data_IF_974744702478
#
_entry.id   IF_974744702478
#
_cell.length_a   1.000
_cell.length_b   1.000
_cell.length_c   1.000
_cell.angle_alpha   90.00
_cell.angle_beta   90.00
_cell.angle_gamma   90.00
#
_symmetry.space_group_name_H-M   'P 1'
#
loop_
_entity.id
_entity.type
_entity.pdbx_description
1 polymer ?
#
# COMPACT_ATOMS: atom_id res chain seq x y z
N UNK A 1 -28.01 21.72 -44.94
CA UNK A 1 -29.17 22.47 -44.66
C UNK A 1 -29.57 22.80 -43.47
N UNK A 2 -29.19 23.86 -42.96
CA UNK A 2 -29.75 24.29 -41.24
C UNK A 2 -29.57 24.06 -40.02
N UNK A 3 -28.59 24.05 -39.10
CA UNK A 3 -28.52 25.29 -38.56
C UNK A 3 -27.53 25.37 -37.54
N UNK A 4 -26.36 26.12 -37.04
CA UNK A 4 -25.96 26.61 -35.86
C UNK A 4 -26.23 27.47 -34.98
N UNK A 5 -26.87 27.32 -33.42
CA UNK A 5 -26.83 28.25 -32.92
C UNK A 5 -26.49 28.64 -31.95
N UNK A 6 -25.23 29.61 -31.86
CA UNK A 6 -24.86 29.90 -31.34
C UNK A 6 -25.33 30.84 -30.12
N UNK A 7 -25.07 30.66 -28.71
CA UNK A 7 -25.84 31.80 -27.40
C UNK A 7 -24.41 32.30 -26.75
N UNK A 8 -25.11 34.01 -27.43
CA UNK A 8 -23.85 34.77 -26.56
C UNK A 8 -24.51 35.29 -25.40
N UNK A 9 -23.79 35.57 -24.17
CA UNK A 9 -23.85 35.89 -22.82
C UNK A 9 -23.25 37.15 -22.91
N UNK A 10 -24.05 38.08 -22.48
CA UNK A 10 -22.93 39.78 -22.04
C UNK A 10 -22.31 39.32 -21.44
N UNK A 11 -21.31 40.09 -21.16
CA UNK A 11 -20.14 40.74 -20.11
C UNK A 11 -21.29 42.33 -19.46
N UNK A 12 -21.48 42.10 -18.21
CA UNK A 12 -21.79 43.10 -17.46
C UNK A 12 -20.77 43.56 -16.76
N UNK A 13 -20.29 44.76 -16.60
CA UNK A 13 -19.43 45.68 -16.23
C UNK A 13 -19.96 46.17 -14.98
N UNK A 14 -19.42 45.80 -13.92
CA UNK A 14 -19.95 46.71 -12.57
C UNK A 14 -18.71 47.42 -11.97
N UNK A 15 -19.01 48.70 -12.83
CA UNK A 15 -18.13 49.58 -11.67
C UNK A 15 -18.87 50.31 -10.49
N UNK A 16 -18.20 50.03 -9.55
CA UNK A 16 -18.41 50.59 -8.31
C UNK A 16 -16.94 51.38 -7.66
N UNK A 17 -18.15 52.77 -7.81
CA UNK A 17 -17.12 54.43 -7.09
C UNK A 17 -16.99 53.76 -5.42
N UNK A 18 -15.99 54.13 -4.92
CA UNK A 18 -15.54 54.24 -3.53
C UNK A 18 -15.80 55.85 -3.19
N UNK A 19 -16.67 55.98 -2.18
CA UNK A 19 -15.66 57.68 -1.57
C UNK A 19 -15.11 57.85 -1.00
N UNK A 20 -14.36 59.06 -1.52
CA UNK A 20 -12.71 59.71 -0.10
C UNK A 20 -13.34 60.18 0.94
N UNK A 21 -13.44 59.37 1.90
CA UNK A 21 -13.29 59.57 3.41
C UNK A 21 -11.67 60.34 3.57
N UNK A 22 -11.85 61.55 4.24
CA UNK A 22 -11.05 62.75 4.40
C UNK A 22 -10.29 61.63 6.02
N UNK A 23 -9.52 61.79 6.06
CA UNK A 23 -8.31 61.54 7.39
C UNK A 23 -8.11 62.41 8.19
N UNK A 24 -9.24 62.43 9.42
CA UNK A 24 -8.43 63.00 10.42
C UNK A 24 -7.58 62.60 11.27
N UNK A 25 -6.67 63.13 11.25
CA UNK A 25 -5.01 62.93 11.84
C UNK A 25 -5.43 63.19 13.27
N UNK A 26 -5.32 62.21 14.38
CA UNK A 26 -5.41 61.74 15.55
C UNK A 26 -4.07 61.61 15.90
N UNK A 27 -3.22 62.52 17.11
CA UNK A 27 -1.90 62.23 17.12
C UNK A 27 -2.14 61.19 18.59
N UNK A 28 -2.31 59.90 18.33
CA UNK A 28 -1.71 59.10 19.48
C UNK A 28 -0.47 58.34 20.41
N UNK A 29 -0.31 59.20 21.17
CA UNK A 29 0.84 59.31 22.29
C UNK A 29 1.22 57.38 22.51
N UNK A 30 2.16 56.99 21.83
CA UNK A 30 2.51 55.59 22.55
C UNK A 30 2.83 55.26 23.90
N UNK A 31 2.46 53.99 23.91
CA UNK A 31 2.31 53.79 25.58
C UNK A 31 3.99 53.55 25.66
N UNK A 32 4.33 53.65 26.88
CA UNK A 32 5.37 54.09 27.42
C UNK A 32 6.32 52.36 27.43
N UNK A 33 7.13 51.80 26.71
CA UNK A 33 7.66 50.21 26.73
C UNK A 33 7.63 50.15 28.20
N UNK A 34 7.34 48.83 28.65
CA UNK A 34 7.28 48.16 30.27
C UNK A 34 8.35 47.44 29.98
N UNK A 35 9.58 48.06 31.29
CA UNK A 35 11.00 46.90 30.94
C UNK A 35 10.79 45.54 30.60
N UNK A 36 11.61 45.12 29.83
CA UNK A 36 11.80 43.98 29.27
C UNK A 36 12.24 42.87 30.25
N UNK A 37 11.74 41.81 30.62
CA UNK A 37 12.70 40.85 31.78
C UNK A 37 13.86 40.25 31.33
N UNK A 38 15.03 40.06 32.23
CA UNK A 38 15.87 39.31 31.42
C UNK A 38 15.76 37.99 31.23
N UNK A 39 16.31 37.99 29.56
CA UNK A 39 15.99 36.66 29.18
C UNK A 39 16.58 35.46 30.28
N UNK A 40 15.70 34.31 30.19
CA UNK A 40 16.05 33.12 31.06
C UNK A 40 17.14 32.86 30.79
N UNK A 41 17.85 31.99 31.53
CA UNK A 41 19.13 31.29 31.61
C UNK A 41 19.09 29.76 30.66
N UNK A 42 17.84 29.68 30.05
CA UNK A 42 17.44 28.72 28.96
C UNK A 42 18.03 29.08 27.67
N UNK A 43 17.24 30.90 27.33
CA UNK A 43 17.59 31.67 26.11
C UNK A 43 18.91 32.17 25.97
N UNK A 44 20.24 31.71 27.53
CA UNK A 44 21.38 32.20 27.48
C UNK A 44 22.14 31.44 26.69
N UNK A 45 21.67 29.79 27.02
CA UNK A 45 22.18 28.68 26.71
C UNK A 45 22.57 28.81 24.99
N UNK A 46 21.42 28.92 23.86
CA UNK A 46 21.02 29.18 22.70
C UNK A 46 21.59 30.12 22.09
N UNK A 47 22.83 30.99 22.26
CA UNK A 47 23.95 31.84 21.69
C UNK A 47 24.80 31.62 22.29
N UNK A 48 25.96 30.63 22.29
CA UNK A 48 26.91 30.27 22.41
C UNK A 48 27.61 29.85 21.03
N UNK A 49 27.83 30.50 20.06
CA UNK A 49 28.32 30.94 18.96
C UNK A 49 29.75 30.29 18.74
N UNK A 50 29.86 29.00 19.11
CA UNK A 50 31.75 28.23 18.84
C UNK A 50 32.39 29.60 17.71
N UNK A 51 34.01 29.78 17.71
CA UNK A 51 34.50 30.71 16.95
C UNK A 51 34.96 29.38 15.75
N UNK A 52 35.07 30.16 14.79
CA UNK A 52 35.62 28.80 13.33
C UNK A 52 36.87 28.14 13.96
N UNK A 53 37.55 28.01 15.04
CA UNK A 53 38.57 27.52 15.21
C UNK A 53 38.17 26.11 16.11
N UNK A 54 37.43 26.71 17.35
CA UNK A 54 36.85 25.30 18.06
C UNK A 54 35.80 25.02 17.09
N UNK A 55 35.22 25.01 15.58
CA UNK A 55 34.05 24.05 15.48
C UNK A 55 34.86 22.97 14.43
N UNK A 56 36.46 23.43 14.20
CA UNK A 56 37.16 22.78 13.18
C UNK A 56 37.53 21.43 14.15
N UNK A 57 37.96 22.35 15.56
CA UNK A 57 38.49 21.19 16.48
C UNK A 57 37.59 20.55 16.94
N UNK A 58 36.01 20.82 17.40
CA UNK A 58 35.19 19.54 17.61
C UNK A 58 34.54 18.79 16.19
N UNK A 59 34.75 18.81 15.14
CA UNK A 59 34.55 18.24 13.81
C UNK A 59 35.70 17.17 13.50
N UNK A 60 36.84 17.40 14.09
CA UNK A 60 38.28 16.92 14.40
C UNK A 60 37.98 16.01 15.30
N UNK A 61 37.52 16.29 16.73
CA UNK A 61 37.09 14.97 17.62
C UNK A 61 36.35 14.14 17.34
N UNK A 62 34.85 14.53 16.71
CA UNK A 62 33.86 13.86 16.27
C UNK A 62 34.69 12.89 15.31
N UNK A 63 35.04 13.43 14.65
CA UNK A 63 35.32 12.20 13.49
C UNK A 63 36.39 11.40 13.36
N UNK A 64 37.38 12.08 14.67
CA UNK A 64 38.67 10.71 15.26
C UNK A 64 37.97 9.68 15.99
N UNK A 65 36.45 10.20 16.75
CA UNK A 65 36.01 9.00 17.31
C UNK A 65 35.16 8.50 16.88
N UNK A 66 34.21 8.68 15.76
CA UNK A 66 32.90 7.83 15.49
C UNK A 66 34.20 7.25 14.29
N UNK A 67 36.10 7.11 13.70
CA UNK A 67 36.72 6.20 13.35
C UNK A 67 36.82 5.48 14.40
N UNK A 68 37.07 5.88 15.44
CA UNK A 68 38.41 4.62 16.54
C UNK A 68 36.74 3.87 16.89
N UNK A 69 35.74 4.63 16.80
CA UNK A 69 34.16 3.99 17.55
C UNK A 69 33.13 3.33 16.37
N UNK A 70 33.58 2.69 15.44
CA UNK A 70 32.69 2.29 14.52
C UNK A 70 31.16 1.53 14.36
N UNK A 71 31.28 1.12 16.07
CA UNK A 71 30.04 0.54 16.82
C UNK A 71 29.02 1.76 16.88
N UNK A 72 29.40 2.72 17.46
CA UNK A 72 28.49 3.85 16.97
C UNK A 72 27.93 3.80 16.70
N UNK A 73 28.05 4.13 15.02
CA UNK A 73 27.67 4.41 13.94
C UNK A 73 26.48 3.41 13.18
N UNK A 74 26.89 1.83 13.70
CA UNK A 74 26.27 0.88 13.56
C UNK A 74 24.94 0.54 14.24
N UNK A 75 25.18 1.05 15.77
CA UNK A 75 24.10 1.29 16.94
C UNK A 75 23.14 2.43 16.34
N UNK A 76 24.15 3.11 15.85
CA UNK A 76 22.73 4.70 15.22
C UNK A 76 21.80 4.22 14.32
N UNK A 77 22.42 3.40 13.19
CA UNK A 77 22.27 2.72 11.90
C UNK A 77 20.44 1.50 12.72
N UNK A 78 20.93 0.60 13.49
CA UNK A 78 20.01 -0.05 13.93
C UNK A 78 18.85 0.70 14.97
N UNK A 79 19.04 1.39 15.78
CA UNK A 79 18.02 2.71 16.14
C UNK A 79 17.49 3.12 15.12
N UNK A 80 17.46 3.81 13.90
CA UNK A 80 16.77 4.64 12.82
C UNK A 80 16.20 3.45 11.98
N UNK A 81 16.66 1.99 12.02
CA UNK A 81 16.53 0.95 11.41
C UNK A 81 14.96 0.77 12.21
N UNK A 82 15.12 0.50 13.36
CA UNK A 82 14.30 0.15 14.22
C UNK A 82 12.80 1.25 14.35
N UNK A 83 12.98 2.36 14.83
CA UNK A 83 12.30 3.78 14.46
C UNK A 83 11.28 3.55 12.81
N UNK A 84 11.99 3.27 12.46
CA UNK A 84 11.48 3.51 10.55
C UNK A 84 10.18 1.98 10.72
N UNK A 85 11.03 0.82 10.91
CA UNK A 85 9.82 -0.25 10.90
C UNK A 85 8.99 0.05 11.87
N UNK A 86 8.92 0.41 12.89
CA UNK A 86 8.11 1.01 13.75
C UNK A 86 7.13 2.07 13.35
N UNK A 87 7.49 3.38 12.53
CA UNK A 87 6.52 3.79 11.86
C UNK A 87 5.86 3.56 10.49
N UNK A 88 6.15 2.66 9.96
CA UNK A 88 5.84 1.79 8.91
C UNK A 88 5.06 0.80 9.32
N UNK A 89 4.94 0.05 10.46
CA UNK A 89 4.10 -0.66 10.74
C UNK A 89 2.74 -0.32 11.31
N UNK A 90 3.39 1.35 12.24
CA UNK A 90 1.90 2.05 12.67
C UNK A 90 0.84 2.30 11.70
N UNK A 91 1.96 3.01 10.49
CA UNK A 91 1.17 3.66 9.35
C UNK A 91 0.71 2.17 8.77
N UNK A 92 0.87 1.13 8.22
CA UNK A 92 0.36 -0.06 7.73
C UNK A 92 -0.92 -0.45 8.56
N UNK A 93 -0.97 -0.83 9.70
CA UNK A 93 -2.18 -0.29 10.89
C UNK A 93 -3.06 0.42 10.51
N UNK A 94 -2.90 1.44 10.45
CA UNK A 94 -3.95 2.13 9.99
C UNK A 94 -4.56 2.32 8.91
N UNK A 95 -4.08 2.06 7.64
CA UNK A 95 -4.03 1.93 5.98
C UNK A 95 -4.92 0.52 6.53
N UNK A 96 -4.74 -0.93 7.09
CA UNK A 96 -5.45 -1.74 7.15
C UNK A 96 -6.77 -1.40 7.80
N UNK A 97 -6.73 -0.71 8.73
CA UNK A 97 -7.95 -0.18 9.55
C UNK A 97 -9.21 0.21 8.45
N UNK A 98 -8.31 1.79 7.81
CA UNK A 98 -9.01 2.33 7.27
C UNK A 98 -9.77 1.59 5.93
N UNK A 99 -8.79 0.54 5.22
CA UNK A 99 -9.47 -0.21 4.16
C UNK A 99 -10.13 -1.62 4.18
N UNK A 100 -10.31 -1.67 5.78
CA UNK A 100 -10.83 -3.26 6.20
C UNK A 100 -12.11 -3.64 5.17
N UNK A 101 -12.87 -2.82 4.70
CA UNK A 101 -14.14 -3.73 4.09
C UNK A 101 -13.36 -4.37 3.00
N UNK A 102 -12.44 -3.26 2.00
CA UNK A 102 -11.76 -3.51 0.73
C UNK A 102 -11.31 -4.28 0.93
N UNK A 103 -9.94 -4.75 2.00
CA UNK A 103 -9.07 -5.53 2.01
C UNK A 103 -9.20 -7.34 2.19
N UNK A 104 -10.51 -7.54 3.49
CA UNK A 104 -11.08 -8.35 3.59
C UNK A 104 -12.48 -9.07 3.31
N UNK A 105 -13.19 -8.15 2.93
CA UNK A 105 -14.40 -8.44 2.78
C UNK A 105 -15.11 -7.91 1.40
N UNK A 106 -13.92 -7.30 0.28
CA UNK A 106 -14.74 -6.98 -1.26
C UNK A 106 -15.43 -7.70 -2.10
N UNK A 107 -16.19 -7.34 -2.47
CA UNK A 107 -17.01 -8.49 -3.47
C UNK A 107 -16.32 -8.81 -4.60
N UNK A 108 -15.42 -8.38 -4.94
CA UNK A 108 -13.86 -8.32 -6.05
C UNK A 108 -13.18 -9.15 -5.90
N UNK A 109 -13.33 -9.97 -4.55
CA UNK A 109 -12.12 -11.07 -4.58
C UNK A 109 -12.21 -12.65 -4.43
N UNK A 110 -11.00 -13.16 -4.72
CA UNK A 110 -10.91 -14.97 -4.39
C UNK A 110 -11.26 -15.12 -2.57
N UNK A 111 -12.01 -15.83 -2.51
CA UNK A 111 -12.35 -16.20 -1.16
C UNK A 111 -12.00 -17.54 -0.82
N UNK A 112 -10.85 -18.41 -0.59
CA UNK A 112 -10.72 -19.53 -0.31
C UNK A 112 -10.62 -20.02 1.14
N UNK A 113 -11.08 -21.55 1.07
CA UNK A 113 -11.39 -21.68 2.70
C UNK A 113 -12.44 -21.55 3.03
N UNK A 114 -12.95 -21.28 4.45
CA UNK A 114 -13.68 -20.55 4.95
C UNK A 114 -14.14 -19.55 5.00
N UNK A 115 -15.05 -18.73 4.70
CA UNK A 115 -16.08 -17.62 4.10
C UNK A 115 -16.16 -16.73 5.56
N UNK A 116 -16.80 -18.15 6.27
CA UNK A 116 -16.97 -17.31 7.40
C UNK A 116 -15.79 -17.91 8.67
N UNK A 117 -14.69 -17.86 8.31
CA UNK A 117 -13.41 -18.16 8.98
C UNK A 117 -13.36 -17.02 10.11
N UNK A 118 -12.69 -17.09 11.47
CA UNK A 118 -12.55 -16.18 12.32
C UNK A 118 -11.14 -15.83 12.01
N UNK A 119 -10.60 -16.16 11.47
CA UNK A 119 -8.67 -15.77 11.18
C UNK A 119 -8.75 -15.55 9.34
N UNK A 120 -8.56 -14.60 8.74
CA UNK A 120 -8.05 -13.84 7.45
C UNK A 120 -7.40 -13.62 6.99
N UNK A 121 -6.22 -14.58 6.02
CA UNK A 121 -5.25 -13.92 5.62
C UNK A 121 -5.45 -13.54 3.82
N UNK A 122 -4.47 -12.61 3.58
CA UNK A 122 -4.62 -11.44 2.55
C UNK A 122 -3.73 -11.97 1.96
N UNK A 123 -3.04 -12.23 0.36
CA UNK A 123 -2.29 -12.34 -0.13
C UNK A 123 -2.43 -11.60 -1.59
N UNK A 124 -1.55 -10.62 -1.70
CA UNK A 124 -0.98 -10.00 -2.66
C UNK A 124 0.29 -10.87 -3.34
N UNK A 125 -0.28 -11.67 -5.04
CA UNK A 125 0.63 -11.72 -5.58
C UNK A 125 -0.05 -11.88 -7.32
N UNK A 126 1.22 -12.76 -7.94
CA UNK A 126 1.45 -12.55 -9.01
C UNK A 126 1.77 -14.13 -9.65
N UNK A 127 0.94 -14.20 -10.77
CA UNK A 127 1.70 -15.59 -11.27
C UNK A 127 2.66 -16.03 -12.23
N UNK A 128 3.72 -14.77 -12.54
CA UNK A 128 5.03 -15.16 -12.76
C UNK A 128 6.09 -14.58 -11.69
N UNK A 129 5.66 -14.63 -10.05
CA UNK A 129 6.57 -14.37 -9.23
C UNK A 129 6.79 -15.79 -8.98
N UNK A 130 8.49 -15.88 -9.28
CA UNK A 130 8.82 -17.46 -8.43
C UNK A 130 8.68 -17.83 -7.16
N UNK A 131 8.54 -16.63 -6.28
CA UNK A 131 8.52 -16.54 -5.08
C UNK A 131 7.02 -16.85 -4.08
N UNK A 132 6.12 -16.79 -5.30
CA UNK A 132 4.68 -16.71 -5.18
C UNK A 132 4.35 -18.31 -5.52
N UNK A 133 5.55 -18.80 -6.60
CA UNK A 133 5.23 -20.17 -6.99
C UNK A 133 5.57 -21.14 -5.69
N UNK A 134 6.67 -20.68 -4.92
CA UNK A 134 7.11 -21.35 -3.66
C UNK A 134 6.28 -21.63 -2.48
N UNK A 135 5.78 -19.98 -2.30
CA UNK A 135 4.48 -20.70 -1.49
C UNK A 135 3.50 -20.90 -1.22
N UNK A 136 3.03 -21.07 -3.06
CA UNK A 136 1.49 -22.22 -3.27
C UNK A 136 1.44 -23.58 -2.55
N UNK A 137 2.85 -24.02 -2.20
CA UNK A 137 2.62 -25.00 -1.21
C UNK A 137 2.08 -24.81 0.25
N UNK A 138 2.70 -23.59 0.91
CA UNK A 138 2.45 -23.10 2.22
C UNK A 138 0.82 -23.03 2.03
N UNK A 139 0.31 -21.75 1.28
CA UNK A 139 -0.83 -21.90 1.26
C UNK A 139 -1.78 -22.99 1.69
N UNK A 140 -1.49 -23.45 0.76
CA UNK A 140 -2.36 -24.95 0.66
C UNK A 140 -1.87 -25.79 1.70
N UNK A 141 -1.08 -25.81 2.41
CA UNK A 141 -1.00 -26.72 3.92
C UNK A 141 -1.85 -25.91 4.70
N UNK A 142 -1.66 -24.66 4.65
CA UNK A 142 -2.75 -23.85 5.75
C UNK A 142 -4.15 -24.19 5.97
N UNK A 143 -4.60 -24.20 4.37
CA UNK A 143 -5.93 -23.97 3.92
C UNK A 143 -6.75 -25.87 4.73
N UNK A 144 -5.78 -26.98 4.58
CA UNK A 144 -6.04 -28.04 4.84
C UNK A 144 -6.08 -28.40 6.28
N UNK A 145 -4.95 -27.60 6.71
CA UNK A 145 -4.58 -27.85 7.84
C UNK A 145 -5.61 -26.89 9.51
N UNK A 146 -5.86 -25.69 8.99
CA UNK A 146 -7.10 -24.69 9.17
C UNK A 146 -8.53 -24.72 8.83
N UNK A 147 -9.68 -25.31 9.64
CA UNK A 147 -11.46 -25.29 8.48
C UNK A 147 -11.79 -24.06 9.03
N UNK A 148 -11.14 -23.03 10.05
CA UNK A 148 -11.74 -21.65 10.24
C UNK A 148 -10.80 -20.83 9.77
N UNK A 149 -10.09 -20.64 8.71
CA UNK A 149 -8.77 -19.65 7.67
C UNK A 149 -9.81 -19.45 6.84
N UNK A 150 -9.71 -18.35 6.63
CA UNK A 150 -10.06 -17.71 5.14
C UNK A 150 -9.05 -17.28 5.07
N UNK A 151 -8.79 -17.52 3.46
CA UNK A 151 -7.68 -17.05 2.65
C UNK A 151 -8.29 -16.33 1.26
N UNK A 152 -7.89 -15.21 1.42
CA UNK A 152 -8.03 -13.81 0.13
C UNK A 152 -7.03 -13.52 -0.46
N UNK A 153 -6.90 -13.78 -1.76
CA UNK A 153 -6.05 -13.51 -2.42
C UNK A 153 -6.44 -12.30 -4.07
N UNK A 154 -5.28 -11.43 -4.13
CA UNK A 154 -5.42 -10.13 -4.34
C UNK A 154 -4.67 -10.06 -5.89
N UNK A 155 -5.11 -10.02 -7.03
CA UNK A 155 -4.05 -9.63 -7.76
C UNK A 155 -3.34 -8.40 -8.00
N UNK A 156 -1.67 -8.93 -8.10
CA UNK A 156 -0.79 -7.88 -8.10
C UNK A 156 0.23 -7.79 -8.88
N UNK A 157 -0.50 -7.44 -10.63
CA UNK A 157 0.34 -8.07 -11.90
C UNK A 157 1.30 -7.16 -12.01
N UNK A 158 2.73 -7.00 -11.35
CA UNK A 158 3.44 -5.90 -11.80
C UNK A 158 4.62 -6.43 -12.21
N UNK A 159 5.08 -7.98 -13.00
CA UNK A 159 6.04 -8.20 -13.30
C UNK A 159 5.98 -8.37 -14.66
N UNK A 160 5.16 -7.37 -15.60
CA UNK A 160 5.16 -7.11 -16.89
C UNK A 160 3.60 -7.46 -17.44
N UNK A 161 3.35 -7.36 -19.17
CA UNK A 161 2.10 -7.47 -19.77
C UNK A 161 1.68 -8.79 -19.39
N UNK A 162 2.18 -10.25 -19.78
CA UNK A 162 1.92 -11.45 -19.07
C UNK A 162 1.35 -11.65 -17.77
N UNK A 163 1.60 -10.75 -16.62
CA UNK A 163 1.00 -10.79 -15.67
C UNK A 163 0.03 -10.45 -15.76
N UNK A 164 -0.35 -9.27 -16.06
CA UNK A 164 -2.00 -8.74 -16.44
C UNK A 164 -2.47 -9.53 -17.38
N UNK A 165 -2.18 -10.06 -18.48
CA UNK A 165 -3.09 -10.85 -18.85
C UNK A 165 -3.36 -12.26 -18.07
N UNK A 166 -2.74 -12.95 -17.09
CA UNK A 166 -3.01 -13.85 -16.77
C UNK A 166 -4.44 -13.10 -15.38
N UNK A 167 -4.15 -12.29 -15.12
CA UNK A 167 -4.49 -12.18 -13.85
C UNK A 167 -6.13 -11.65 -14.44
N UNK A 168 -6.33 -10.85 -15.96
CA UNK A 168 -7.46 -10.26 -16.63
C UNK A 168 -8.54 -12.01 -17.01
N UNK A 169 -7.48 -12.72 -17.03
CA UNK A 169 -8.21 -14.14 -16.90
C UNK A 169 -8.35 -15.51 -15.53
N UNK A 170 -7.96 -14.57 -14.74
CA UNK A 170 -7.64 -15.33 -13.10
C UNK A 170 -9.01 -14.64 -13.04
N UNK A 171 -9.20 -13.57 -13.00
CA UNK A 171 -10.84 -12.69 -12.17
C UNK A 171 -12.03 -13.07 -13.10
N UNK A 172 -12.13 -12.84 -14.42
CA UNK A 172 -12.93 -13.57 -14.69
C UNK A 172 -12.90 -15.27 -14.67
N UNK A 173 -12.58 -16.02 -14.36
CA UNK A 173 -12.51 -17.56 -13.89
C UNK A 173 -13.40 -17.31 -12.60
N UNK A 174 -13.11 -16.18 -11.81
CA UNK A 174 -13.66 -16.39 -10.17
C UNK A 174 -15.31 -15.71 -10.48
N UNK A 175 -15.18 -15.03 -11.45
CA UNK A 175 -16.29 -14.70 -11.97
C UNK A 175 -17.37 -15.58 -12.01
N UNK A 176 -16.97 -16.79 -12.46
CA UNK A 176 -17.99 -18.27 -12.59
C UNK A 176 -18.00 -19.24 -11.43
N UNK A 177 -16.98 -18.57 -10.25
CA UNK A 177 -16.90 -19.72 -9.30
C UNK A 177 -16.72 -18.76 -8.38
N UNK A 178 -17.84 -18.69 -7.51
CA UNK A 178 -17.96 -17.59 -6.24
C UNK A 178 -18.00 -18.80 -5.21
N UNK A 179 -17.55 -20.23 -5.22
CA UNK A 179 -17.00 -20.77 -4.21
C UNK A 179 -15.90 -21.41 -4.05
N UNK A 180 -15.17 -20.75 -4.82
CA UNK A 180 -13.60 -20.81 -5.19
C UNK A 180 -13.21 -22.05 -5.31
N UNK A 181 -13.91 -23.32 -5.36
CA UNK A 181 -13.77 -24.61 -5.40
C UNK A 181 -12.74 -25.04 -6.55
N UNK A 182 -13.55 -24.51 -8.20
CA UNK A 182 -12.63 -24.23 -8.98
C UNK A 182 -11.73 -23.52 -9.71
N UNK A 183 -11.61 -22.32 -8.77
CA UNK A 183 -10.93 -21.48 -9.13
C UNK A 183 -9.57 -21.57 -8.32
N UNK A 184 -9.57 -22.41 -6.95
CA UNK A 184 -8.34 -23.41 -6.60
C UNK A 184 -7.54 -24.33 -7.52
N UNK A 185 -7.82 -25.28 -8.12
CA UNK A 185 -7.90 -26.06 -9.02
C UNK A 185 -7.05 -25.08 -9.65
N UNK A 186 -7.71 -23.97 -10.66
CA UNK A 186 -7.30 -23.17 -11.48
C UNK A 186 -5.65 -22.62 -11.25
N UNK A 187 -5.98 -21.69 -9.97
CA UNK A 187 -4.79 -21.29 -9.03
C UNK A 187 -3.59 -22.07 -8.88
N UNK A 188 -3.55 -23.31 -8.58
CA UNK A 188 -2.74 -23.87 -8.42
C UNK A 188 -1.95 -24.63 -9.73
N UNK A 189 -2.98 -24.89 -10.84
CA UNK A 189 -2.22 -25.19 -12.19
C UNK A 189 -1.78 -24.02 -12.66
N UNK A 190 -2.45 -22.65 -12.80
CA UNK A 190 -1.63 -21.64 -13.23
C UNK A 190 -0.26 -21.03 -12.27
N UNK A 191 -0.18 -21.11 -11.16
CA UNK A 191 1.03 -20.38 -10.37
C UNK A 191 2.21 -21.49 -10.27
N UNK A 192 1.46 -22.65 -10.12
CA UNK A 192 2.37 -24.04 -10.02
C UNK A 192 3.02 -24.24 -11.94
N UNK A 193 2.73 -24.10 -12.66
CA UNK A 193 2.73 -24.73 -13.62
C UNK A 193 4.28 -24.50 -14.20
N UNK A 194 4.93 -24.73 -15.17
CA UNK A 194 6.57 -24.49 -15.84
C UNK A 194 5.96 -23.54 -17.17
N UNK A 195 7.07 -22.75 -17.10
CA UNK A 195 7.23 -21.19 -18.06
C UNK A 195 6.02 -20.33 -17.28
N UNK A 196 6.36 -18.98 -18.44
CA UNK A 196 5.46 -17.76 -18.09
C UNK A 196 3.78 -18.24 -18.21
N UNK A 197 3.19 -17.06 -17.35
CA UNK A 197 1.64 -17.12 -16.94
C UNK A 197 1.26 -15.70 -18.15
N UNK A 198 0.83 -16.32 -19.06
CA UNK A 198 0.24 -15.22 -20.12
C UNK A 198 -1.46 -15.88 -20.49
N UNK A 199 -2.00 -14.64 -21.02
CA UNK A 199 -3.18 -14.73 -21.48
C UNK A 199 -3.77 -16.39 -22.01
N UNK A 200 -2.36 -17.24 -22.92
CA UNK A 200 -2.73 -18.21 -23.51
C UNK A 200 -2.69 -19.31 -22.90
N UNK A 201 -1.42 -19.34 -22.05
CA UNK A 201 -1.72 -20.07 -20.80
C UNK A 201 -2.71 -19.87 -19.54
N UNK A 202 -3.23 -19.20 -19.26
CA UNK A 202 -4.17 -18.97 -18.31
C UNK A 202 -5.14 -19.69 -18.80
N UNK A 203 -5.48 -18.78 -20.22
CA UNK A 203 -7.04 -19.64 -21.08
C UNK A 203 -6.62 -21.29 -21.14
N UNK A 204 -5.54 -21.61 -21.46
CA UNK A 204 -5.41 -23.30 -21.34
C UNK A 204 -5.83 -24.05 -20.11
N UNK A 205 -5.44 -23.37 -19.00
CA UNK A 205 -5.60 -23.86 -17.39
C UNK A 205 -6.84 -23.62 -17.54
N UNK A 206 -7.85 -22.83 -17.69
CA UNK A 206 -8.83 -22.39 -17.47
C UNK A 206 -9.99 -23.38 -18.20
N UNK A 207 -9.34 -23.76 -19.59
CA UNK A 207 -10.30 -24.84 -20.35
C UNK A 207 -10.26 -26.01 -19.66
N UNK A 208 -8.96 -26.42 -19.36
CA UNK A 208 -8.91 -27.70 -18.55
C UNK A 208 -9.52 -28.01 -17.37
N UNK A 209 -9.19 -27.19 -16.42
CA UNK A 209 -10.25 -26.79 -15.38
C UNK A 209 -12.05 -26.88 -15.25
N UNK A 210 -12.04 -26.40 -16.51
CA UNK A 210 -13.82 -26.63 -17.37
C UNK A 210 -14.60 -25.58 -16.63
N UNK A 211 -13.99 -24.18 -17.13
CA UNK A 211 -15.06 -22.85 -16.91
C UNK A 211 -15.51 -22.52 -18.83
N UNK A 212 -16.42 -22.19 -18.31
CA UNK A 212 -17.22 -21.89 -19.69
C UNK A 212 -15.91 -20.32 -20.52
N UNK A 213 -15.20 -21.23 -21.73
CA UNK A 213 -14.69 -20.35 -22.57
C UNK A 213 -15.08 -19.38 -23.09
N UNK A 214 -16.36 -19.46 -23.51
CA UNK A 214 -17.21 -18.50 -24.15
C UNK A 214 -17.28 -16.89 -23.25
N UNK A 215 -18.04 -17.64 -22.44
CA UNK A 215 -18.38 -16.68 -21.06
C UNK A 215 -17.15 -15.76 -20.43
N UNK A 216 -16.14 -16.73 -20.18
CA UNK A 216 -14.97 -16.02 -19.59
C UNK A 216 -14.26 -14.95 -20.80
N UNK A 217 -14.12 -15.46 -22.14
CA UNK A 217 -13.75 -14.40 -22.95
C UNK A 217 -14.26 -13.50 -23.79
N UNK A 218 -15.85 -13.11 -22.90
CA UNK A 218 -16.23 -12.31 -23.07
C UNK A 218 -16.20 -11.38 -21.34
N UNK A 219 -16.13 -12.23 -20.28
CA UNK A 219 -16.01 -11.57 -18.98
C UNK A 219 -14.75 -10.82 -18.21
N UNK A 220 -13.65 -11.64 -19.33
CA UNK A 220 -12.22 -11.06 -18.99
C UNK A 220 -11.92 -9.41 -19.57
N UNK A 221 -12.68 -8.84 -20.29
CA UNK A 221 -12.66 -7.43 -20.84
C UNK A 221 -13.81 -6.37 -20.54
N UNK A 222 -14.25 -7.29 -19.31
CA UNK A 222 -15.49 -6.42 -18.53
C UNK A 222 -14.81 -5.41 -17.37
N UNK A 223 -15.95 -4.87 -16.92
CA UNK A 223 -15.31 -3.30 -16.24
C UNK A 223 -14.99 -4.31 -14.46
N UNK A 224 -16.31 -5.24 -14.62
CA UNK A 224 -15.57 -5.82 -13.38
C UNK A 224 -14.43 -6.10 -13.15
N UNK A 225 -13.88 -7.00 -14.17
CA UNK A 225 -12.65 -7.38 -14.14
C UNK A 225 -11.11 -6.07 -13.71
N UNK A 226 -11.61 -5.10 -14.69
CA UNK A 226 -10.78 -3.74 -14.26
C UNK A 226 -10.71 -3.54 -13.05
N UNK A 227 -12.18 -3.19 -12.63
CA UNK A 227 -12.63 -2.61 -11.13
C UNK A 227 -11.72 -3.40 -10.06
N UNK A 228 -11.74 -5.04 -10.52
CA UNK A 228 -11.03 -6.04 -9.03
C UNK A 228 -9.74 -5.30 -9.22
N UNK A 229 -8.59 -5.37 -10.98
CA UNK A 229 -7.25 -5.35 -10.50
C UNK A 229 -6.75 -3.54 -9.74
N UNK A 230 -7.84 -3.10 -10.24
CA UNK A 230 -8.08 -0.89 -9.67
C UNK A 230 -7.89 -1.43 -8.16
N UNK A 231 -8.66 -2.16 -7.93
CA UNK A 231 -8.85 -2.13 -6.63
C UNK A 231 -7.65 -2.66 -5.73
N UNK A 232 -7.11 -4.35 -6.13
CA UNK A 232 -6.28 -4.38 -5.84
C UNK A 232 -5.18 -3.91 -5.70
N UNK A 233 -4.88 -3.34 -6.69
CA UNK A 233 -3.38 -2.27 -6.66
C UNK A 233 -3.35 -1.10 -6.03
N UNK A 234 -4.73 -0.50 -5.64
CA UNK A 234 -4.51 0.86 -5.02
C UNK A 234 -4.70 0.26 -3.49
N UNK A 235 -4.97 -0.67 -3.45
CA UNK A 235 -4.93 -0.90 -1.95
C UNK A 235 -3.08 -1.39 -1.61
N UNK A 236 -3.05 -2.57 -2.43
CA UNK A 236 -1.62 -2.69 -2.68
C UNK A 236 -0.63 -1.05 -1.71
N UNK A 237 -0.53 -0.20 -2.98
CA UNK A 237 0.16 1.38 -2.81
C UNK A 237 -0.45 1.98 -1.32
N UNK A 238 -1.73 1.82 -1.32
CA UNK A 238 -2.00 2.14 0.10
C UNK A 238 -1.18 1.16 1.22
N UNK A 239 -0.90 -0.31 1.30
CA UNK A 239 -0.43 -0.46 2.31
C UNK A 239 1.39 -0.58 1.85
N UNK A 240 1.76 0.08 0.95
CA UNK A 240 2.86 -0.33 1.04
C UNK A 240 3.66 -1.41 0.25
N UNK A 241 2.42 -2.06 -0.25
CA UNK A 241 3.06 -3.28 -0.74
C UNK A 241 4.22 -3.06 -2.61
N UNK A 242 5.21 -3.86 -2.06
CA UNK A 242 6.48 -2.92 -3.08
C UNK A 242 6.92 -5.05 -4.31
N UNK A 243 6.21 -5.67 -3.89
CA UNK A 243 6.94 -7.02 -4.30
C UNK A 243 5.42 -8.55 -3.70
N UNK A 244 5.93 -9.04 -4.19
CA UNK A 244 4.80 -10.41 -4.69
C UNK A 244 5.95 -11.75 -3.80
N UNK A 245 5.29 -12.68 -3.18
CA UNK A 245 4.03 -12.27 -2.19
C UNK A 245 4.43 -11.50 -1.29
N UNK A 246 3.59 -10.42 -0.61
CA UNK A 246 2.81 -9.99 0.91
C UNK A 246 1.58 -10.01 1.22
N UNK A 247 2.09 -10.41 2.41
CA UNK A 247 0.58 -10.88 3.11
C UNK A 247 -0.08 -10.08 4.10
N UNK A 248 -1.17 -9.74 4.64
CA UNK A 248 -1.89 -9.15 5.48
C UNK A 248 -2.78 -10.00 6.22
N UNK A 249 -2.23 -10.26 7.78
CA UNK A 249 -2.55 -11.47 9.24
C UNK A 249 -2.87 -10.26 10.24
N UNK A 250 -4.42 -10.13 9.97
CA UNK A 250 -4.27 -9.46 11.50
C UNK A 250 -4.64 -7.94 11.08
N UNK A 251 -3.47 -6.81 11.69
CA UNK A 251 -3.32 -5.98 11.68
C UNK A 251 -1.52 -5.66 10.96
N UNK A 252 -0.91 -7.07 10.82
CA UNK A 252 0.21 -7.02 10.34
C UNK A 252 0.54 -7.02 8.76
N UNK A 253 1.34 -6.19 8.34
CA UNK A 253 2.12 -6.78 6.64
C UNK A 253 3.27 -7.42 6.48
N UNK A 254 3.45 -8.37 6.41
CA UNK A 254 4.18 -9.74 6.21
C UNK A 254 4.97 -9.64 4.59
N UNK A 255 6.22 -9.41 4.11
CA UNK A 255 6.39 -9.68 3.29
C UNK A 255 7.34 -10.24 2.56
N UNK A 256 7.41 -11.13 1.17
CA UNK A 256 8.05 -12.28 1.08
C UNK A 256 7.55 -13.80 1.12
N UNK A 257 8.42 -14.36 0.70
CA UNK A 257 7.66 -15.66 0.99
C UNK A 257 8.71 -16.87 2.04
N UNK A 258 7.81 -16.23 3.30
CA UNK A 258 8.48 -15.92 5.26
C UNK A 258 8.38 -17.89 5.45
N UNK A 259 7.31 -18.90 4.33
CA UNK A 259 7.09 -20.06 5.02
C UNK A 259 6.35 -20.34 6.48
N UNK A 260 6.11 -21.68 5.91
CA UNK A 260 4.71 -21.95 6.55
C UNK A 260 4.93 -21.80 8.17
N UNK A 261 5.62 -21.87 8.66
CA UNK A 261 5.84 -21.73 10.25
C UNK A 261 5.88 -20.17 10.71
N UNK A 262 6.34 -18.97 10.06
CA UNK A 262 6.06 -17.84 10.13
C UNK A 262 4.85 -17.38 10.02
N UNK A 263 4.16 -18.00 8.84
CA UNK A 263 2.58 -17.59 8.78
C UNK A 263 2.10 -18.42 9.54
N UNK A 264 2.15 -19.43 9.95
CA UNK A 264 1.22 -20.08 11.01
C UNK A 264 1.70 -19.44 12.69
N UNK A 265 2.50 -19.09 12.74
CA UNK A 265 3.00 -17.62 13.85
C UNK A 265 1.84 -16.64 13.72
N UNK A 266 1.94 -15.93 12.74
CA UNK A 266 1.32 -14.80 11.97
C UNK A 266 -0.15 -15.32 12.61
N UNK A 267 -0.58 -16.36 12.08
CA UNK A 267 -1.77 -16.30 11.98
C UNK A 267 -2.44 -16.44 13.57
N UNK A 268 -2.05 -17.50 13.99
CA UNK A 268 -2.11 -18.03 15.94
C UNK A 268 -2.04 -16.48 16.47
N UNK A 269 -1.06 -15.55 16.06
CA UNK A 269 -1.06 -14.28 17.29
C UNK A 269 -2.25 -13.48 17.07
N UNK A 270 -3.08 -13.43 15.71
CA UNK A 270 -4.29 -12.90 15.16
C UNK A 270 -5.30 -13.61 15.33
N UNK A 271 -5.70 -14.46 15.81
CA UNK A 271 -6.49 -15.56 16.64
C UNK A 271 -6.87 -14.34 18.01
#
# INVERSE_FOLDING_TARGET
>A
MKSILRIAIPLAAVVLLSPLAAAQTTSAQAPAAAPSAPPSAAQTLATQTFSADQRREIEGIIKSYLVAHPDVLQDAMDALDKQQKQADAAKARETIKSNNATLFNSSHQVVLGNPQGNVTVVEFFDYNCAFCKRALPDMLTLLKADPNLKFVLKEFPVLGPGSVEAAHVAVAARMQDPTGKKYIEFHQKLLGGRGPADKTRALAVAKEVGFDMTRLEKDMNSDEVKTTIDEDMKLADALGVSGTPTYVVGDEVVVGAVGLDELKQKIKASE
#
